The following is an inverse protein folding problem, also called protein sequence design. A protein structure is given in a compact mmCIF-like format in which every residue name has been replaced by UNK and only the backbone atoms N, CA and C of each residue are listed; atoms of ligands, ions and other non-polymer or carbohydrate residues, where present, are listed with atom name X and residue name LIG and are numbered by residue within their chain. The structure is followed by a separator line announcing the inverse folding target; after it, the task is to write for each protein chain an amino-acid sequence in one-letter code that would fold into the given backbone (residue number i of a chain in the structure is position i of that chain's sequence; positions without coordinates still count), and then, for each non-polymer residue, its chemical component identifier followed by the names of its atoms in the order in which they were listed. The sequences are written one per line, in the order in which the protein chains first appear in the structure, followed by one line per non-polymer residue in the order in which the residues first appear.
data_IF_610359854207
#
_entry.id   IF_610359854207
#
_cell.length_a   1.000
_cell.length_b   1.000
_cell.length_c   1.000
_cell.angle_alpha   90.00
_cell.angle_beta   90.00
_cell.angle_gamma   90.00
#
_symmetry.space_group_name_H-M   'P 1'
#
loop_
_entity.id
_entity.type
_entity.pdbx_description
1 polymer ?
#
# COMPACT_ATOMS: atom_id res chain seq x y z
N UNK A 1 -1.16 -0.59 -10.98
CA UNK A 1 -1.81 -0.06 -9.84
C UNK A 1 -3.12 -1.47 -9.46
N UNK A 2 -3.55 -1.55 -10.41
CA UNK A 2 -4.42 -2.56 -10.08
C UNK A 2 -4.81 -3.90 -10.44
N UNK A 3 -3.51 -4.59 -10.73
CA UNK A 3 -3.36 -5.74 -10.35
C UNK A 3 -3.00 -6.14 -9.12
N UNK A 4 -2.17 -4.84 -8.44
CA UNK A 4 -1.66 -5.20 -7.29
C UNK A 4 -2.78 -5.05 -5.89
N UNK A 5 -3.77 -4.02 -6.26
CA UNK A 5 -5.06 -4.20 -5.85
C UNK A 5 -6.00 -5.42 -5.29
N UNK A 6 -6.09 -5.63 -6.30
CA UNK A 6 -6.03 -6.79 -6.76
C UNK A 6 -5.90 -8.40 -5.83
N UNK A 7 -4.50 -8.39 -5.24
CA UNK A 7 -3.67 -9.46 -4.82
C UNK A 7 -3.88 -8.74 -3.18
N UNK A 8 -3.89 -7.67 -3.25
CA UNK A 8 -4.06 -6.78 -1.86
C UNK A 8 -5.65 -7.10 -1.35
N UNK A 9 -6.32 -6.68 -2.39
CA UNK A 9 -7.58 -7.42 -1.67
C UNK A 9 -8.33 -8.81 -1.73
N UNK A 10 -7.79 -9.51 -2.31
CA UNK A 10 -7.73 -10.92 -2.32
C UNK A 10 -6.96 -11.61 -0.81
N UNK A 11 -6.21 -10.69 0.04
CA UNK A 11 -6.02 -11.18 1.23
C UNK A 11 -4.55 -11.69 0.71
N UNK A 12 -3.93 -12.17 -0.18
CA UNK A 12 -2.79 -12.65 -0.86
C UNK A 12 -1.62 -11.92 -0.50
N UNK A 13 -0.59 -12.12 -0.41
CA UNK A 13 0.81 -11.76 0.26
C UNK A 13 1.28 -10.85 -1.20
N UNK A 14 2.26 -9.50 -1.13
CA UNK A 14 2.77 -9.08 -2.07
C UNK A 14 4.12 -9.46 -2.45
N UNK A 15 4.52 -10.13 -3.50
CA UNK A 15 5.69 -10.13 -4.03
C UNK A 15 6.79 -9.39 -3.04
N UNK A 16 8.12 -9.88 -2.54
CA UNK A 16 9.02 -8.95 -1.61
C UNK A 16 9.34 -7.94 -2.47
N UNK A 17 9.20 -7.87 -4.02
CA UNK A 17 10.38 -7.00 -4.58
C UNK A 17 9.02 -5.38 -4.04
N UNK A 18 8.12 -6.17 -4.52
CA UNK A 18 6.95 -4.55 -4.24
C UNK A 18 7.13 -3.91 -2.75
N UNK A 19 7.88 -4.34 -1.73
CA UNK A 19 8.50 -3.99 -1.01
C UNK A 19 7.42 -3.20 0.21
N UNK A 20 6.41 -4.12 0.19
CA UNK A 20 5.38 -3.80 1.11
C UNK A 20 5.73 -3.66 2.32
N UNK A 21 5.10 -2.68 3.59
CA UNK A 21 5.86 -2.08 4.82
C UNK A 21 5.14 -1.84 5.11
N UNK A 22 4.38 -1.41 6.69
CA UNK A 22 3.72 -0.35 7.36
C UNK A 22 4.78 0.90 7.29
N UNK A 23 3.79 2.07 7.31
CA UNK A 23 4.71 3.51 7.17
C UNK A 23 4.85 3.61 9.10
N UNK A 24 5.70 4.21 9.09
CA UNK A 24 6.42 4.50 10.70
C UNK A 24 5.56 6.05 11.24
N UNK A 25 5.87 6.70 12.58
CA UNK A 25 5.91 7.72 13.10
C UNK A 25 3.45 7.71 13.35
N UNK A 26 3.46 8.82 13.23
CA UNK A 26 2.18 9.13 12.70
C UNK A 26 1.02 8.38 11.58
N UNK A 27 2.21 7.91 10.58
CA UNK A 27 1.06 6.48 9.84
C UNK A 27 1.49 5.75 10.04
N UNK A 28 1.07 5.21 10.89
CA UNK A 28 2.04 4.18 11.73
C UNK A 28 0.90 2.75 11.09
N UNK A 29 -0.35 3.57 11.03
CA UNK A 29 -1.46 2.68 10.65
C UNK A 29 -1.99 2.20 9.36
N UNK A 30 -1.10 3.22 8.28
CA UNK A 30 -1.09 3.12 6.80
C UNK A 30 0.31 1.71 6.70
N UNK A 31 0.02 1.46 5.21
CA UNK A 31 1.43 0.42 4.44
C UNK A 31 1.48 1.20 3.21
N UNK A 32 2.80 0.98 2.80
CA UNK A 32 3.42 1.50 1.32
C UNK A 32 3.61 0.45 0.70
N UNK A 33 3.31 0.69 -0.57
CA UNK A 33 3.89 -0.44 -1.15
C UNK A 33 4.88 0.04 -2.43
N UNK A 34 6.14 -0.39 -3.07
CA UNK A 34 6.14 0.23 -4.31
C UNK A 34 6.01 -0.56 -5.39
N UNK A 35 4.95 -0.02 -6.57
CA UNK A 35 4.37 -0.70 -7.86
C UNK A 35 5.55 0.04 -9.02
N UNK A 36 6.39 0.95 -8.74
CA UNK A 36 7.34 0.84 -9.71
C UNK A 36 8.71 1.84 -8.74
N UNK A 37 9.78 1.87 -9.32
CA UNK A 37 10.62 2.72 -8.51
C UNK A 37 10.56 3.70 -7.81
N UNK A 38 9.70 5.10 -8.47
CA UNK A 38 9.48 5.45 -8.09
C UNK A 38 8.00 6.26 -7.91
N UNK A 39 6.73 5.19 -7.75
CA UNK A 39 5.91 5.21 -7.64
C UNK A 39 5.12 3.95 -6.27
N UNK A 40 4.64 4.91 -5.40
CA UNK A 40 4.07 4.36 -4.13
C UNK A 40 2.43 4.20 -4.18
N UNK A 41 2.17 3.30 -3.35
CA UNK A 41 0.87 3.41 -3.26
C UNK A 41 0.53 3.18 -1.52
N UNK A 42 -0.06 3.77 -1.19
CA UNK A 42 -0.61 4.16 0.53
C UNK A 42 -1.97 3.68 0.48
N UNK A 43 -1.82 3.01 1.38
CA UNK A 43 -3.05 2.18 1.48
C UNK A 43 -3.26 1.48 3.24
N UNK A 44 -4.75 1.50 3.23
CA UNK A 44 -4.57 0.64 5.14
C UNK A 44 -6.11 -0.25 4.69
N UNK A 45 -5.42 -1.50 5.42
CA UNK A 45 -6.09 -2.61 5.51
C UNK A 45 -7.06 -2.50 6.64
N UNK A 46 -8.54 -2.95 6.59
CA UNK A 46 -9.19 -2.94 7.77
C UNK A 46 -9.69 -4.31 8.00
N UNK A 47 -9.06 -5.10 8.68
CA UNK A 47 -9.46 -6.53 8.24
C UNK A 47 -10.95 -6.95 9.18
N UNK A 48 -11.46 -6.63 10.07
CA UNK A 48 -12.58 -6.78 10.83
C UNK A 48 -13.65 -6.43 9.88
N UNK A 49 -13.58 -5.07 9.52
CA UNK A 49 -14.82 -5.31 8.37
C UNK A 49 -14.56 -5.25 6.80
N UNK A 50 -13.26 -6.37 6.18
CA UNK A 50 -12.91 -6.57 5.24
C UNK A 50 -12.90 -5.35 4.29
N UNK A 51 -12.29 -4.56 4.88
CA UNK A 51 -12.39 -2.95 3.91
C UNK A 51 -10.27 -2.87 3.51
N UNK A 52 -10.44 -2.68 2.01
CA UNK A 52 -9.18 -1.86 1.44
C UNK A 52 -9.23 -0.10 0.87
N UNK A 53 -8.88 0.84 1.96
CA UNK A 53 -8.93 1.91 1.44
C UNK A 53 -8.07 2.28 1.00
N UNK A 54 -7.46 2.84 -0.40
CA UNK A 54 -6.49 3.22 -1.06
C UNK A 54 -6.42 4.83 -0.64
N UNK A 55 -5.49 5.53 -0.43
CA UNK A 55 -4.83 6.58 0.27
C UNK A 55 -5.03 7.54 -1.17
N UNK A 56 -3.34 7.21 -1.21
CA UNK A 56 -3.13 8.20 -2.42
C UNK A 56 -1.96 6.98 -3.69
N UNK A 57 -1.73 7.64 -4.14
CA UNK A 57 -0.52 7.19 -5.41
C UNK A 57 0.36 8.22 -5.92
N UNK A 58 1.21 8.20 -6.03
CA UNK A 58 2.34 9.25 -6.09
C UNK A 58 3.77 8.61 -6.02
N UNK A 59 5.05 9.56 -6.54
CA UNK A 59 6.22 9.23 -6.54
C UNK A 59 6.63 9.25 -4.79
N UNK A 60 8.21 9.78 -4.30
CA UNK A 60 8.00 9.83 -2.88
C UNK A 60 7.70 11.76 -2.67
N UNK A 61 8.33 11.90 -3.47
CA UNK A 61 7.96 13.83 -3.32
C UNK A 61 6.73 14.35 -3.31
N UNK A 62 5.66 13.50 -3.84
CA UNK A 62 4.50 13.77 -3.81
C UNK A 62 3.68 13.34 -2.55
N UNK A 63 4.41 12.63 -1.90
CA UNK A 63 4.04 11.82 -0.99
C UNK A 63 3.82 11.91 0.43
N UNK A 64 5.64 12.56 0.42
CA UNK A 64 6.25 13.09 2.02
C UNK A 64 7.03 13.68 1.53
#
# INVERSE_FOLDING_TARGET
VNKIVGIIASGEKLNKKYQDHKLKGCMSEYRECHIKSNLLLIYKKDNKNLVLLLINVGSHDDLF
#
